data_IF_609924730082
#
_entry.id   IF_609924730082
#
_cell.length_a   1.000
_cell.length_b   1.000
_cell.length_c   1.000
_cell.angle_alpha   90.00
_cell.angle_beta   90.00
_cell.angle_gamma   90.00
#
_symmetry.space_group_name_H-M   'P 1'
#
loop_
_entity.id
_entity.type
_entity.pdbx_description
1 polymer ?
#
# COMPACT_ATOMS: atom_id res chain seq x y z
N UNK A 1 -19.03 -9.43 16.96
CA UNK A 1 -18.71 -9.98 16.34
C UNK A 1 -19.84 -10.61 15.17
N UNK A 2 -19.34 -9.87 14.11
CA UNK A 2 -20.17 -10.16 12.81
C UNK A 2 -19.63 -11.34 12.12
N UNK A 3 -20.24 -12.47 11.64
CA UNK A 3 -19.89 -13.43 11.27
C UNK A 3 -19.48 -13.03 9.67
N UNK A 4 -18.21 -13.43 9.08
CA UNK A 4 -18.25 -13.65 7.68
C UNK A 4 -19.29 -14.37 6.67
N UNK A 5 -20.16 -15.13 7.11
CA UNK A 5 -21.20 -15.92 6.99
C UNK A 5 -22.16 -15.08 6.87
N UNK A 6 -23.10 -13.78 7.58
CA UNK A 6 -23.85 -13.22 7.58
C UNK A 6 -23.71 -11.61 6.48
N UNK A 7 -21.94 -11.47 6.28
CA UNK A 7 -22.04 -10.60 4.97
C UNK A 7 -21.82 -11.58 3.42
N UNK A 8 -21.72 -12.64 3.52
CA UNK A 8 -21.88 -13.30 2.30
C UNK A 8 -23.53 -12.75 2.15
N UNK A 9 -23.76 -13.74 2.89
CA UNK A 9 -25.53 -13.79 2.64
C UNK A 9 -26.24 -12.80 1.90
N UNK A 10 -26.16 -11.38 2.63
CA UNK A 10 -26.30 -9.98 2.05
C UNK A 10 -25.93 -9.62 1.02
N UNK A 11 -24.44 -9.66 0.70
CA UNK A 11 -24.02 -9.78 -0.61
C UNK A 11 -24.43 -10.41 -1.93
N UNK A 12 -24.51 -11.81 -1.82
CA UNK A 12 -24.91 -12.56 -2.65
C UNK A 12 -26.90 -12.33 -2.79
N UNK A 13 -27.40 -11.64 -1.96
CA UNK A 13 -28.86 -10.98 -2.32
C UNK A 13 -28.61 -9.61 -3.03
N UNK A 14 -27.48 -8.78 -2.84
CA UNK A 14 -27.37 -7.72 -3.24
C UNK A 14 -27.15 -7.60 -4.97
N UNK A 15 -25.93 -9.05 -5.05
CA UNK A 15 -25.26 -8.95 -6.62
C UNK A 15 -26.53 -9.36 -7.64
N UNK A 16 -27.40 -9.97 -7.32
CA UNK A 16 -28.94 -10.63 -7.65
C UNK A 16 -29.60 -9.34 -8.69
N UNK A 17 -29.65 -7.89 -8.04
CA UNK A 17 -30.49 -7.34 -7.91
C UNK A 17 -30.32 -5.87 -8.60
N UNK A 18 -28.67 -5.54 -9.02
CA UNK A 18 -28.42 -4.92 -10.27
C UNK A 18 -27.45 -5.00 -10.57
N UNK A 19 -26.57 -5.30 -11.70
CA UNK A 19 -25.02 -5.35 -12.00
C UNK A 19 -24.61 -4.09 -12.46
N UNK A 20 -25.11 -3.20 -13.17
CA UNK A 20 -24.84 -2.01 -13.58
C UNK A 20 -24.18 -1.08 -12.98
N UNK A 21 -25.30 -0.56 -11.58
CA UNK A 21 -25.43 1.01 -11.01
C UNK A 21 -24.48 0.56 -9.99
N UNK A 22 -24.08 -0.68 -9.42
CA UNK A 22 -23.25 -1.23 -8.29
C UNK A 22 -21.78 -0.67 -8.63
N UNK A 23 -21.44 -1.20 -9.76
CA UNK A 23 -20.23 -0.15 -10.33
C UNK A 23 -19.99 0.74 -10.31
N UNK A 24 -20.53 1.79 -11.17
CA UNK A 24 -20.62 3.09 -10.91
C UNK A 24 -20.02 3.72 -10.03
N UNK A 25 -20.87 3.44 -8.77
CA UNK A 25 -21.00 3.68 -7.32
C UNK A 25 -20.10 3.35 -6.54
N UNK A 26 -19.24 2.16 -6.63
CA UNK A 26 -17.92 2.13 -6.14
C UNK A 26 -16.95 3.37 -6.50
N UNK A 27 -16.54 2.83 -7.92
CA UNK A 27 -15.44 3.71 -8.84
C UNK A 27 -15.50 5.49 -8.15
N UNK A 28 -16.68 5.92 -7.92
CA UNK A 28 -17.13 7.17 -7.85
C UNK A 28 -16.49 7.00 -6.07
N UNK A 29 -17.21 6.48 -5.14
CA UNK A 29 -16.57 6.52 -3.95
C UNK A 29 -15.06 6.09 -3.72
N UNK A 30 -14.33 5.24 -4.30
CA UNK A 30 -12.59 5.03 -4.37
C UNK A 30 -12.29 6.24 -4.51
N UNK A 31 -12.61 6.63 -6.14
CA UNK A 31 -12.11 7.84 -6.48
C UNK A 31 -12.31 9.43 -5.29
N UNK A 32 -13.38 9.14 -5.00
CA UNK A 32 -13.56 10.52 -3.55
C UNK A 32 -12.55 10.15 -2.69
N UNK A 33 -12.52 8.79 -2.12
CA UNK A 33 -12.00 8.54 -0.77
C UNK A 33 -10.55 8.67 -0.78
N UNK A 34 -9.83 8.19 -1.94
CA UNK A 34 -8.31 7.80 -2.17
C UNK A 34 -7.87 9.63 -3.07
N UNK A 35 -8.78 10.78 -3.55
CA UNK A 35 -7.99 11.82 -4.60
C UNK A 35 -7.18 11.97 -4.32
N UNK A 36 -6.68 12.63 -3.35
CA UNK A 36 -5.36 12.87 -2.71
C UNK A 36 -4.36 12.43 -2.30
N UNK A 37 -4.67 10.73 -2.69
CA UNK A 37 -3.60 9.46 -2.00
C UNK A 37 -2.89 9.22 -3.72
N UNK A 38 -1.16 9.86 -3.20
CA UNK A 38 -0.26 9.80 -4.58
C UNK A 38 0.10 8.21 -5.16
N UNK A 39 -0.37 7.47 -4.29
CA UNK A 39 -0.36 5.65 -4.73
C UNK A 39 -1.79 4.92 -5.01
N UNK A 40 -3.40 5.95 -5.50
CA UNK A 40 -4.14 5.44 -6.16
C UNK A 40 -4.36 5.05 -6.78
N UNK A 41 -3.57 4.96 -7.73
CA UNK A 41 -3.62 3.72 -9.12
C UNK A 41 -2.82 2.79 -8.81
N UNK A 42 -1.76 2.70 -7.89
CA UNK A 42 -1.19 1.54 -7.93
C UNK A 42 -2.20 0.69 -6.51
N UNK A 43 -3.10 1.19 -5.74
CA UNK A 43 -3.67 0.47 -4.63
C UNK A 43 -4.93 -0.08 -5.53
N UNK A 44 -5.43 0.88 -6.46
CA UNK A 44 -6.52 -0.35 -7.40
C UNK A 44 -5.61 -1.56 -8.42
N UNK A 45 -4.42 -1.05 -9.12
CA UNK A 45 -3.68 -2.48 -9.83
C UNK A 45 -3.26 -3.26 -8.89
N UNK A 46 -3.17 -3.27 -7.59
CA UNK A 46 -2.56 -4.21 -6.39
C UNK A 46 -3.98 -5.16 -6.18
N UNK A 47 -4.97 -4.73 -5.97
CA UNK A 47 -6.25 -4.81 -5.04
C UNK A 47 -7.06 -4.80 -6.36
N UNK A 48 -6.92 -5.00 -7.93
CA UNK A 48 -7.65 -5.76 -8.76
C UNK A 48 -7.39 -6.79 -9.81
N UNK A 49 -8.05 -7.65 -9.50
CA UNK A 49 -8.24 -9.38 -9.76
C UNK A 49 -7.60 -8.97 -11.47
N UNK A 50 -7.76 -8.07 -12.36
CA UNK A 50 -6.98 -8.18 -13.67
C UNK A 50 -5.48 -7.25 -13.40
N UNK A 51 -4.90 -6.72 -12.56
CA UNK A 51 -4.08 -6.03 -12.36
C UNK A 51 -3.69 -4.95 -13.04
N UNK A 52 -5.03 -4.61 -13.41
CA UNK A 52 -5.18 -3.08 -13.78
C UNK A 52 -6.15 -1.90 -13.79
N UNK A 53 -6.18 -2.05 -12.21
CA UNK A 53 -6.91 -1.19 -11.48
C UNK A 53 -8.48 -0.84 -11.63
N UNK A 54 -9.21 -2.30 -12.40
CA UNK A 54 -10.46 -2.17 -12.65
C UNK A 54 -11.14 -3.38 -11.61
N UNK A 55 -11.71 -2.36 -10.69
CA UNK A 55 -12.01 -3.23 -9.16
C UNK A 55 -13.19 -3.92 -9.62
N UNK A 56 -13.32 -5.17 -9.20
CA UNK A 56 -14.89 -5.31 -8.82
C UNK A 56 -15.02 -4.75 -7.25
N UNK A 57 -16.75 -5.32 -6.43
CA UNK A 57 -16.88 -5.19 -5.34
C UNK A 57 -16.41 -5.79 -4.21
N UNK A 58 -15.68 -7.44 -5.22
CA UNK A 58 -15.49 -8.36 -4.31
C UNK A 58 -13.69 -7.73 -3.68
N UNK A 59 -13.29 -7.37 -4.67
CA UNK A 59 -11.37 -6.34 -4.69
C UNK A 59 -12.14 -5.09 -3.49
N UNK A 60 -13.13 -4.70 -3.92
CA UNK A 60 -12.88 -3.23 -3.25
C UNK A 60 -13.40 -3.50 -1.71
N UNK A 61 -14.42 -4.63 -1.41
CA UNK A 61 -14.36 -5.11 -0.01
C UNK A 61 -13.38 -5.75 0.27
N UNK A 62 -12.24 -6.46 -0.58
CA UNK A 62 -11.12 -7.19 0.69
C UNK A 62 -10.23 -5.74 0.69
N UNK A 63 -9.61 -5.00 -0.25
CA UNK A 63 -9.29 -3.96 -0.08
C UNK A 63 -9.28 -3.27 1.12
N UNK A 64 -10.73 -3.14 1.67
CA UNK A 64 -11.05 -2.17 3.01
C UNK A 64 -10.72 -3.16 4.14
N UNK A 65 -10.95 -4.08 3.55
CA UNK A 65 -10.07 -5.45 5.07
C UNK A 65 -8.96 -5.02 5.27
N UNK A 66 -8.42 -5.43 4.45
CA UNK A 66 -6.67 -4.76 4.30
C UNK A 66 -6.38 -3.95 4.99
N UNK A 67 -7.17 -2.49 4.71
CA UNK A 67 -6.86 -1.21 4.85
C UNK A 67 -7.54 -0.43 6.38
N UNK A 68 -8.62 -1.51 6.79
CA UNK A 68 -8.94 -1.87 8.39
C UNK A 68 -8.10 -1.57 9.22
N UNK A 69 -8.16 -0.55 10.06
CA UNK A 69 -7.26 -0.55 11.52
C UNK A 69 -7.38 -1.84 12.65
N UNK A 70 -8.14 -2.83 11.86
CA UNK A 70 -8.53 -4.02 12.79
C UNK A 70 -7.34 -5.05 12.24
N UNK A 71 -7.22 -5.14 10.29
CA UNK A 71 -6.38 -5.56 10.31
C UNK A 71 -5.12 -6.07 10.42
N UNK A 72 -4.19 -7.28 10.37
CA UNK A 72 -2.79 -7.50 11.28
C UNK A 72 -2.12 -6.32 10.18
N UNK A 73 -0.79 -6.19 10.88
CA UNK A 73 0.47 -5.44 10.43
C UNK A 73 1.06 -6.69 9.55
N UNK A 74 0.96 -7.81 9.54
CA UNK A 74 1.89 -8.40 8.23
C UNK A 74 1.16 -7.92 7.22
N UNK A 75 -0.56 -8.50 7.17
CA UNK A 75 -1.01 -8.33 5.99
C UNK A 75 -0.89 -7.49 5.59
N UNK A 76 -1.44 -5.98 6.32
CA UNK A 76 -1.06 -4.32 5.71
C UNK A 76 0.67 -4.23 5.21
N UNK A 77 1.58 -4.80 5.74
CA UNK A 77 2.80 -4.94 5.25
C UNK A 77 2.93 -5.58 4.02
N UNK A 78 2.36 -6.64 3.64
CA UNK A 78 2.59 -7.80 2.52
C UNK A 78 1.42 -6.52 1.51
N UNK A 79 0.48 -6.08 1.43
CA UNK A 79 0.11 -4.88 0.42
C UNK A 79 0.88 -3.60 0.12
N UNK A 80 1.39 -3.30 1.28
CA UNK A 80 2.10 -2.19 1.17
C UNK A 80 3.31 -1.96 0.31
N UNK A 81 4.14 -3.59 0.53
CA UNK A 81 4.84 -4.41 0.09
C UNK A 81 5.09 -4.32 -1.88
N UNK A 82 3.91 -4.83 -2.11
CA UNK A 82 2.88 -4.98 -3.38
C UNK A 82 2.64 -3.41 -3.98
N UNK A 83 2.60 -2.60 -3.49
CA UNK A 83 2.04 -0.89 -3.75
C UNK A 83 3.29 -0.26 -3.74
N UNK A 84 4.57 -0.81 -3.60
CA UNK A 84 5.34 0.14 -3.70
C UNK A 84 6.26 -0.82 -4.83
N UNK A 85 6.12 -2.03 -5.08
CA UNK A 85 7.00 -2.87 -5.97
C UNK A 85 6.28 -2.72 -7.28
N UNK A 86 7.43 -1.13 -7.57
CA UNK A 86 6.31 -0.41 -9.06
C UNK A 86 6.87 -1.87 -10.42
N UNK A 87 7.55 -2.47 -10.46
CA UNK A 87 8.11 -3.72 -11.47
C UNK A 87 7.42 -4.48 -11.12
N UNK A 88 6.67 -4.82 -10.23
CA UNK A 88 6.31 -6.33 -9.87
C UNK A 88 7.24 -7.45 -9.89
N UNK A 89 8.75 -7.30 -9.55
CA UNK A 89 9.80 -7.91 -9.69
C UNK A 89 9.51 -8.96 -7.94
N UNK A 90 8.97 -8.30 -7.31
CA UNK A 90 8.86 -9.12 -5.92
C UNK A 90 9.65 -8.65 -5.20
N UNK A 91 10.76 -7.77 -5.39
CA UNK A 91 11.39 -6.90 -4.43
C UNK A 91 11.27 -5.13 -4.53
N UNK A 92 11.48 -4.53 -3.71
CA UNK A 92 11.35 -3.06 -3.73
C UNK A 92 13.09 -2.75 -4.08
N UNK A 93 13.10 -1.97 -5.21
CA UNK A 93 14.44 -1.64 -5.61
C UNK A 93 14.77 -0.15 -5.89
N UNK A 94 15.95 0.22 -5.38
CA UNK A 94 16.45 1.80 -5.52
C UNK A 94 15.62 2.53 -6.27
N UNK A 95 14.95 2.03 -7.74
CA UNK A 95 13.71 2.99 -8.59
C UNK A 95 12.95 2.87 -7.65
N UNK A 96 12.70 1.99 -7.37
CA UNK A 96 10.94 1.98 -7.04
C UNK A 96 10.69 2.87 -5.94
N UNK A 97 11.94 3.02 -4.72
CA UNK A 97 12.14 3.53 -3.46
C UNK A 97 12.14 5.16 -4.33
N UNK A 98 12.77 5.31 -5.31
CA UNK A 98 13.17 7.03 -5.61
C UNK A 98 11.86 7.28 -6.44
N UNK A 99 11.03 6.37 -7.03
CA UNK A 99 9.42 6.40 -7.30
C UNK A 99 8.35 6.97 -6.24
N UNK A 100 8.61 5.96 -4.75
CA UNK A 100 7.46 5.47 -3.77
C UNK A 100 7.83 7.69 -3.10
N UNK A 101 9.37 7.52 -3.18
CA UNK A 101 9.75 8.75 -2.31
C UNK A 101 9.31 10.32 -3.31
N UNK A 102 9.60 9.95 -4.70
CA UNK A 102 8.63 11.64 -5.68
C UNK A 102 7.15 11.52 -5.06
N UNK A 103 6.65 10.31 -5.22
CA UNK A 103 4.97 10.49 -4.95
C UNK A 103 4.92 11.05 -3.44
N UNK A 104 5.35 10.48 -1.96
CA UNK A 104 5.20 11.32 -0.93
C UNK A 104 5.73 12.61 -1.04
N UNK A 105 6.58 12.39 -1.59
CA UNK A 105 6.86 14.40 -1.40
C UNK A 105 6.67 15.21 -2.52
N UNK A 106 6.06 14.81 -3.35
CA UNK A 106 5.23 15.36 -4.44
C UNK A 106 6.28 16.18 -5.31
N UNK A 107 7.31 15.75 -5.33
CA UNK A 107 8.93 15.76 -5.84
C UNK A 107 9.16 17.26 -5.29
N UNK A 108 9.17 17.18 -4.04
CA UNK A 108 9.71 18.86 -3.22
C UNK A 108 11.02 18.97 -3.16
N UNK A 109 11.86 17.30 -3.20
CA UNK A 109 13.02 17.22 -2.85
C UNK A 109 13.71 17.11 -4.04
N UNK A 110 15.37 17.40 -3.83
CA UNK A 110 16.15 17.17 -4.98
C UNK A 110 16.47 15.97 -5.64
N UNK A 111 16.80 15.50 -6.72
CA UNK A 111 17.48 13.96 -6.75
C UNK A 111 18.64 13.74 -5.97
N UNK A 112 19.77 14.57 -5.41
CA UNK A 112 20.69 14.32 -4.72
C UNK A 112 20.01 13.84 -3.04
N UNK A 113 18.95 14.53 -2.55
CA UNK A 113 17.88 14.14 -1.85
C UNK A 113 17.75 12.91 -1.41
N UNK A 114 16.86 12.65 -2.34
CA UNK A 114 16.32 11.61 -3.12
C UNK A 114 16.99 10.09 -3.32
N UNK A 115 18.20 10.48 -3.95
CA UNK A 115 19.14 9.35 -4.08
C UNK A 115 19.96 9.13 -2.65
N UNK A 116 20.34 9.87 -1.35
CA UNK A 116 20.80 9.60 -0.30
C UNK A 116 19.79 9.15 0.58
N UNK A 117 18.33 9.46 0.73
CA UNK A 117 17.50 8.48 1.13
C UNK A 117 17.30 7.27 1.05
N UNK A 118 17.10 6.87 -0.02
CA UNK A 118 17.09 6.18 -0.80
C UNK A 118 18.13 4.94 -0.34
N UNK A 119 19.29 5.59 -0.62
CA UNK A 119 20.91 4.67 -0.10
C UNK A 119 20.48 4.37 1.30
N UNK A 120 20.11 5.03 2.34
CA UNK A 120 20.35 5.26 3.97
C UNK A 120 19.06 4.33 3.83
N UNK A 121 17.78 3.94 3.25
CA UNK A 121 16.91 3.39 3.48
C UNK A 121 17.21 1.53 3.50
N UNK A 122 17.86 1.80 2.25
CA UNK A 122 18.36 -0.04 1.89
C UNK A 122 19.26 -0.31 2.96
N UNK A 123 20.77 0.81 3.29
CA UNK A 123 21.69 0.42 4.12
C UNK A 123 21.12 -0.60 5.27
N UNK A 124 19.84 -0.10 6.01
CA UNK A 124 19.21 0.25 7.19
C UNK A 124 18.30 -1.30 6.98
N UNK A 125 17.64 -1.15 5.86
CA UNK A 125 16.47 -2.14 6.17
C UNK A 125 16.89 -3.85 4.84
N UNK A 126 17.91 -3.63 4.64
CA UNK A 126 18.62 -4.60 3.68
C UNK A 126 19.20 -5.66 4.51
N UNK A 127 18.77 -6.82 4.72
CA UNK A 127 19.07 -7.79 5.72
C UNK A 127 20.37 -8.59 5.47
N UNK A 128 19.96 -8.96 4.19
CA UNK A 128 21.04 -9.81 3.45
C UNK A 128 22.16 -9.16 2.31
N UNK A 129 22.02 -8.01 2.26
CA UNK A 129 22.71 -7.10 1.53
C UNK A 129 22.74 -7.20 -0.15
N UNK A 130 21.52 -7.83 -0.48
CA UNK A 130 21.57 -7.96 -1.81
C UNK A 130 21.17 -6.77 -2.66
N UNK A 131 21.41 -5.13 -2.42
CA UNK A 131 21.02 -4.09 -2.72
C UNK A 131 19.87 -4.05 -2.95
N UNK A 132 18.38 -4.28 -2.03
CA UNK A 132 17.26 -4.45 -2.60
C UNK A 132 16.55 -4.87 -1.20
N UNK A 133 15.13 -4.99 -1.19
CA UNK A 133 14.25 -5.06 -0.23
C UNK A 133 13.33 -6.09 -0.66
N UNK A 134 14.08 -7.18 0.13
CA UNK A 134 12.77 -8.43 -0.06
C UNK A 134 11.43 -7.95 0.56
N UNK A 135 10.59 -9.17 0.54
CA UNK A 135 9.28 -8.89 1.80
C UNK A 135 9.77 -9.07 2.74
N UNK A 136 10.57 -10.11 3.63
CA UNK A 136 11.09 -10.06 4.98
C UNK A 136 11.60 -8.90 5.35
N UNK A 137 12.56 -8.30 4.04
CA UNK A 137 13.68 -7.01 5.07
C UNK A 137 12.62 -6.06 5.22
N UNK A 138 11.75 -6.12 4.19
CA UNK A 138 10.19 -5.14 4.44
C UNK A 138 9.31 -4.83 5.19
N UNK A 139 8.85 -6.14 5.62
CA UNK A 139 7.86 -6.71 7.11
C UNK A 139 8.78 -6.22 8.00
N UNK A 140 10.16 -6.75 8.13
CA UNK A 140 10.90 -6.64 9.39
C UNK A 140 11.29 -5.23 9.81
N UNK A 141 11.35 -4.20 8.85
CA UNK A 141 11.31 -2.50 9.21
C UNK A 141 10.00 -2.08 9.29
N UNK A 142 9.33 -2.92 8.75
CA UNK A 142 7.74 -2.21 9.30
C UNK A 142 7.69 -2.18 11.11
N UNK A 143 7.65 -3.77 11.21
CA UNK A 143 7.75 -4.16 12.45
C UNK A 143 8.57 -3.26 13.75
N UNK A 144 10.07 -2.99 13.12
CA UNK A 144 10.92 -1.71 13.89
C UNK A 144 10.37 -0.45 13.73
N UNK A 145 9.52 -0.37 13.13
CA UNK A 145 9.27 1.13 12.69
C UNK A 145 9.21 1.66 13.44
N UNK A 146 8.40 1.50 15.11
CA UNK A 146 8.35 2.49 16.25
C UNK A 146 9.66 2.64 17.02
N UNK A 147 10.33 1.75 16.89
CA UNK A 147 12.22 2.39 17.27
C UNK A 147 13.23 2.94 16.44
N UNK A 148 12.33 2.71 14.80
CA UNK A 148 12.84 3.61 14.05
C UNK A 148 12.41 5.44 14.37
N UNK A 149 11.54 5.61 14.71
CA UNK A 149 10.57 6.46 15.19
C UNK A 149 11.45 7.20 16.05
N UNK A 150 12.22 6.96 17.17
CA UNK A 150 12.90 7.36 18.28
C UNK A 150 14.37 8.02 17.52
N UNK A 151 14.95 7.63 16.36
CA UNK A 151 15.96 8.28 15.88
C UNK A 151 15.35 10.37 14.88
N UNK A 152 15.07 10.44 16.20
CA UNK A 152 14.22 11.89 15.92
C UNK A 152 14.72 13.14 14.82
N UNK A 153 15.61 12.65 13.79
CA UNK A 153 15.51 13.94 12.61
C UNK A 153 15.13 13.17 11.01
N UNK A 154 15.24 11.62 11.04
CA UNK A 154 15.29 11.05 10.02
C UNK A 154 14.32 9.73 9.63
N UNK A 155 13.54 9.51 10.57
CA UNK A 155 12.21 8.98 10.48
C UNK A 155 10.99 8.55 10.42
N UNK A 156 11.13 10.02 9.05
CA UNK A 156 9.74 10.59 8.90
C UNK A 156 9.48 9.36 7.52
N UNK A 157 10.34 9.30 7.32
CA UNK A 157 9.84 8.73 5.88
C UNK A 157 9.30 7.35 6.10
N UNK A 158 10.13 6.13 6.94
CA UNK A 158 9.20 4.91 7.18
C UNK A 158 8.05 4.54 7.61
N UNK A 159 7.44 5.67 8.76
CA UNK A 159 6.22 6.15 8.98
C UNK A 159 5.48 5.93 8.10
N UNK A 160 5.17 7.09 7.10
CA UNK A 160 4.54 7.91 6.20
C UNK A 160 4.26 6.86 5.47
N UNK A 161 5.25 6.51 5.12
CA UNK A 161 4.98 5.07 4.03
C UNK A 161 3.66 4.01 4.23
N UNK A 162 3.93 3.67 5.55
CA UNK A 162 3.16 2.92 6.32
C UNK A 162 1.36 3.19 6.12
N UNK A 163 1.71 4.93 6.91
CA UNK A 163 0.46 5.78 7.26
C UNK A 163 -0.46 6.23 5.68
N UNK A 164 -0.10 6.68 4.78
CA UNK A 164 -0.50 6.94 3.37
C UNK A 164 -1.24 6.05 2.81
N UNK A 165 -0.95 4.29 3.34
CA UNK A 165 -1.45 3.27 2.94
C UNK A 165 -3.09 3.13 3.91
N UNK A 166 -2.76 2.96 4.88
CA UNK A 166 -3.35 2.56 6.28
C UNK A 166 -4.66 3.94 6.15
N UNK A 167 -4.71 5.01 6.28
CA UNK A 167 -5.79 5.86 6.57
C UNK A 167 -6.75 6.06 4.77
#
# INVERSE_FOLDING_TARGET
MFSKEKNCSLMNNYKKQQPNNIRNNFYSYFNVSFQDNPFRQRIAEVFSEDGEGNMTLDDFLDMFSVLSEMAPRDLKAYYAFKIYDFNSDDFICKSDLEKTLNKLTRNELTDDEVRMVCEKVIDEADLDNDGRLSLEDFQHMIVRAPEFLSLKKNGFFSYKIVLEITV
#
